data_IF_260711709457
#
_entry.id   IF_260711709457
#
_cell.length_a   1.000
_cell.length_b   1.000
_cell.length_c   1.000
_cell.angle_alpha   90.00
_cell.angle_beta   90.00
_cell.angle_gamma   90.00
#
_symmetry.space_group_name_H-M   'P 1'
#
loop_
_entity.id
_entity.type
_entity.pdbx_description
1 polymer ?
#
# COMPACT_ATOMS: atom_id res chain seq x y z
N UNK A 1 41.22 -48.27 -5.45
CA UNK A 1 40.06 -47.79 -6.50
C UNK A 1 39.68 -46.67 -6.32
N UNK A 2 39.55 -45.80 -7.71
CA UNK A 2 39.04 -44.48 -7.42
C UNK A 2 37.88 -44.57 -8.51
N UNK A 3 36.86 -44.16 -8.32
CA UNK A 3 35.60 -44.52 -8.75
C UNK A 3 35.65 -42.41 -8.64
N UNK A 4 35.31 -42.11 -10.40
CA UNK A 4 35.67 -41.09 -11.47
C UNK A 4 34.10 -40.10 -11.48
N UNK A 5 34.62 -38.74 -11.18
CA UNK A 5 33.40 -37.69 -11.41
C UNK A 5 33.54 -37.61 -12.84
N UNK A 6 31.97 -37.59 -13.43
CA UNK A 6 31.84 -37.05 -15.02
C UNK A 6 31.51 -35.55 -14.81
N UNK A 7 31.67 -34.47 -15.60
CA UNK A 7 31.09 -33.46 -16.02
C UNK A 7 31.88 -33.39 -17.33
N UNK A 8 31.37 -32.12 -18.18
CA UNK A 8 29.86 -31.76 -18.70
C UNK A 8 29.62 -32.18 -19.74
N UNK A 9 28.04 -32.10 -20.41
CA UNK A 9 28.03 -32.05 -21.73
C UNK A 9 27.13 -30.57 -22.37
N UNK A 10 27.89 -30.03 -23.22
CA UNK A 10 28.04 -28.83 -24.01
C UNK A 10 27.29 -29.38 -25.56
N UNK A 11 26.24 -28.51 -25.83
CA UNK A 11 25.74 -28.77 -27.29
C UNK A 11 24.29 -27.88 -27.30
N UNK A 12 24.95 -26.27 -27.92
CA UNK A 12 24.46 -25.88 -29.28
C UNK A 12 22.90 -25.38 -29.35
N UNK A 13 22.67 -23.91 -29.37
CA UNK A 13 22.71 -23.13 -29.81
C UNK A 13 22.64 -23.22 -31.82
N UNK A 14 21.24 -21.93 -31.97
CA UNK A 14 21.08 -21.42 -33.48
C UNK A 14 19.33 -22.68 -33.95
N UNK A 15 18.21 -21.70 -34.13
CA UNK A 15 18.57 -20.46 -34.67
C UNK A 15 16.72 -20.31 -34.96
N UNK A 16 16.07 -19.37 -34.69
CA UNK A 16 16.49 -17.90 -35.71
C UNK A 16 14.86 -16.97 -35.31
N UNK A 17 15.42 -15.40 -34.91
CA UNK A 17 14.99 -14.40 -35.09
C UNK A 17 13.22 -14.39 -36.04
N UNK A 18 12.85 -13.35 -36.35
CA UNK A 18 13.04 -11.94 -35.53
C UNK A 18 11.51 -10.95 -35.35
N UNK A 19 11.09 -10.51 -34.96
CA UNK A 19 11.20 -8.41 -35.11
C UNK A 19 11.20 -7.67 -34.26
N UNK A 20 11.97 -6.50 -34.93
CA UNK A 20 13.01 -5.56 -34.09
C UNK A 20 11.96 -4.25 -33.58
N UNK A 21 12.93 -3.51 -33.51
CA UNK A 21 12.52 -1.81 -32.87
C UNK A 21 10.78 -1.39 -32.00
N UNK A 22 11.49 -1.17 -30.85
CA UNK A 22 12.16 0.72 -31.16
C UNK A 22 12.63 1.31 -30.20
N UNK A 23 13.87 1.61 -30.02
CA UNK A 23 14.94 2.95 -29.11
C UNK A 23 14.72 4.05 -30.34
N UNK A 24 14.68 4.72 -29.74
CA UNK A 24 14.57 6.19 -30.22
C UNK A 24 13.51 7.04 -29.03
N UNK A 25 13.55 8.03 -28.62
CA UNK A 25 14.89 9.41 -28.77
C UNK A 25 14.82 9.70 -27.05
N UNK A 26 16.34 10.06 -26.76
CA UNK A 26 16.64 11.02 -25.90
C UNK A 26 16.67 12.49 -26.89
N UNK A 27 16.55 13.84 -25.60
CA UNK A 27 16.43 15.11 -25.74
C UNK A 27 15.64 15.65 -26.71
N UNK A 28 14.39 16.32 -26.25
CA UNK A 28 13.81 17.30 -26.73
C UNK A 28 13.34 18.37 -25.51
N UNK A 29 14.18 19.70 -25.08
CA UNK A 29 14.05 20.50 -24.34
C UNK A 29 12.75 21.23 -25.33
N UNK A 30 11.45 21.71 -24.61
CA UNK A 30 10.62 22.38 -25.30
C UNK A 30 9.59 22.54 -23.57
N UNK A 31 9.28 23.98 -23.81
CA UNK A 31 8.94 24.75 -22.38
C UNK A 31 7.34 24.28 -21.43
N UNK A 32 7.45 24.90 -20.59
CA UNK A 32 6.74 24.79 -19.64
C UNK A 32 5.43 25.73 -20.00
N UNK A 33 4.37 24.86 -20.05
CA UNK A 33 2.67 25.78 -19.72
C UNK A 33 2.71 25.99 -18.09
N UNK A 34 2.49 27.26 -17.91
CA UNK A 34 2.40 27.73 -16.20
C UNK A 34 0.58 26.89 -16.19
N UNK A 35 0.30 26.82 -14.78
CA UNK A 35 -0.88 27.04 -14.14
C UNK A 35 -2.36 26.85 -15.17
N UNK A 36 -3.30 26.05 -14.50
CA UNK A 36 -4.29 26.91 -14.23
C UNK A 36 -5.32 25.21 -13.11
N UNK A 37 -5.97 25.64 -11.85
CA UNK A 37 -6.98 24.42 -11.81
C UNK A 37 -6.95 23.07 -10.99
N UNK A 38 -7.30 22.72 -9.94
CA UNK A 38 -7.91 23.09 -8.94
C UNK A 38 -9.37 21.83 -9.06
N UNK A 39 -9.14 20.85 -7.85
CA UNK A 39 -10.55 20.52 -7.41
C UNK A 39 -11.45 20.03 -7.63
N UNK A 40 -11.83 18.63 -7.45
CA UNK A 40 -13.39 18.01 -6.47
C UNK A 40 -12.93 17.84 -5.06
N UNK A 41 -13.34 18.01 -4.08
CA UNK A 41 -13.77 17.94 -2.96
C UNK A 41 -14.78 18.53 -2.63
N UNK A 42 -16.26 17.69 -2.47
CA UNK A 42 -17.45 17.48 -1.38
C UNK A 42 -17.56 19.20 -1.13
N UNK A 43 -19.06 18.91 -1.50
CA UNK A 43 -20.10 20.72 -0.76
C UNK A 43 -21.13 19.66 -0.58
N UNK A 44 -21.27 20.19 0.54
CA UNK A 44 -22.62 19.97 1.39
C UNK A 44 -23.24 21.67 0.68
N UNK A 45 -24.60 21.35 0.50
CA UNK A 45 -25.30 22.20 0.09
C UNK A 45 -25.89 23.18 1.53
N UNK A 46 -25.92 24.67 1.65
CA UNK A 46 -27.31 24.73 2.20
C UNK A 46 -28.20 25.73 1.34
N UNK A 47 -29.45 25.29 1.02
CA UNK A 47 -30.66 26.07 0.80
C UNK A 47 -31.08 27.20 1.10
N UNK A 48 -30.79 28.62 0.25
CA UNK A 48 -32.06 29.35 1.31
C UNK A 48 -31.97 30.59 -0.07
N UNK A 49 -33.38 30.24 -0.61
CA UNK A 49 -34.50 30.89 -1.72
C UNK A 49 -33.90 32.54 -1.79
N UNK A 50 -34.13 32.73 -3.25
CA UNK A 50 -34.46 33.64 -3.74
C UNK A 50 -35.60 33.36 -5.58
N UNK A 51 -36.92 34.12 -4.99
CA UNK A 51 -37.41 34.03 -5.98
C UNK A 51 -37.53 35.17 -7.44
N UNK A 52 -37.82 34.66 -8.60
CA UNK A 52 -38.33 35.14 -9.76
C UNK A 52 -38.94 34.32 -10.11
N UNK A 53 -40.45 35.24 -11.18
CA UNK A 53 -41.64 34.73 -11.36
C UNK A 53 -41.19 33.87 -12.84
N UNK A 54 -42.85 33.25 -13.32
CA UNK A 54 -42.85 32.98 -14.38
C UNK A 54 -43.00 33.11 -15.86
N UNK A 55 -42.75 32.48 -17.17
CA UNK A 55 -43.59 32.24 -18.14
C UNK A 55 -44.27 30.90 -18.78
N UNK A 56 -44.91 30.45 -18.97
CA UNK A 56 -45.71 29.54 -19.23
C UNK A 56 -45.67 29.57 -20.66
N UNK A 57 -45.19 28.03 -21.18
CA UNK A 57 -45.92 27.51 -22.34
C UNK A 57 -45.67 26.05 -22.71
N UNK A 58 -46.86 25.25 -22.73
CA UNK A 58 -47.39 24.35 -23.49
C UNK A 58 -46.25 22.97 -23.40
N UNK A 59 -47.17 21.70 -23.17
CA UNK A 59 -47.48 20.69 -23.51
C UNK A 59 -46.37 19.71 -24.46
N UNK A 60 -45.83 18.82 -23.63
CA UNK A 60 -45.79 17.43 -24.14
C UNK A 60 -45.41 16.67 -23.11
N UNK A 61 -46.83 15.83 -22.26
CA UNK A 61 -46.95 15.08 -21.21
C UNK A 61 -46.66 13.58 -21.87
N UNK A 62 -44.97 13.21 -22.20
CA UNK A 62 -44.73 11.77 -22.11
C UNK A 62 -44.42 11.31 -20.68
N UNK A 63 -45.39 10.57 -20.12
CA UNK A 63 -45.03 9.65 -18.84
C UNK A 63 -43.90 9.25 -19.34
N UNK A 64 -42.53 9.36 -19.04
CA UNK A 64 -41.89 8.34 -18.40
C UNK A 64 -42.13 6.79 -17.65
N UNK A 65 -42.10 5.92 -18.68
CA UNK A 65 -42.71 4.40 -18.09
C UNK A 65 -41.37 4.24 -16.61
N UNK A 66 -42.38 4.59 -15.94
CA UNK A 66 -41.53 3.97 -14.91
C UNK A 66 -40.41 2.50 -14.94
N UNK A 67 -39.36 2.68 -15.52
CA UNK A 67 -38.65 1.35 -15.12
C UNK A 67 -38.16 0.77 -13.56
N UNK A 68 -39.30 -0.12 -13.88
CA UNK A 68 -39.18 -1.44 -12.76
C UNK A 68 -37.71 -1.45 -12.32
N UNK A 69 -37.37 -0.52 -11.08
CA UNK A 69 -35.83 -1.03 -10.75
C UNK A 69 -36.29 -2.08 -10.10
N UNK A 70 -36.15 -3.37 -10.55
CA UNK A 70 -36.27 -4.62 -10.24
C UNK A 70 -35.44 -4.76 -8.51
N UNK A 71 -35.69 -5.33 -7.73
CA UNK A 71 -35.23 -4.78 -6.22
C UNK A 71 -34.08 -5.93 -6.17
N UNK A 72 -32.90 -4.92 -5.99
CA UNK A 72 -31.46 -5.25 -5.61
C UNK A 72 -31.67 -6.67 -4.79
N UNK A 73 -31.42 -8.20 -4.99
CA UNK A 73 -30.78 -8.45 -4.58
C UNK A 73 -30.54 -8.48 -2.75
N UNK A 74 -31.65 -8.49 -2.12
CA UNK A 74 -30.84 -8.36 -0.45
C UNK A 74 -29.74 -9.18 0.10
N UNK A 75 -28.35 -8.59 0.01
CA UNK A 75 -27.20 -9.17 0.36
C UNK A 75 -27.49 -9.58 1.33
N UNK A 76 -27.67 -11.04 1.51
CA UNK A 76 -27.99 -11.69 2.74
C UNK A 76 -26.22 -11.73 3.24
N UNK A 77 -26.15 -10.90 4.57
CA UNK A 77 -25.04 -11.03 5.46
C UNK A 77 -24.54 -12.11 5.85
N UNK A 78 -23.66 -12.26 4.69
CA UNK A 78 -22.62 -13.86 4.95
C UNK A 78 -22.36 -13.17 6.53
N UNK A 79 -21.98 -13.93 7.45
CA UNK A 79 -20.96 -13.83 8.46
C UNK A 79 -19.74 -13.90 8.27
N UNK A 80 -19.01 -12.87 8.86
CA UNK A 80 -17.88 -12.76 8.51
C UNK A 80 -17.07 -14.00 8.95
N UNK A 81 -16.15 -14.58 8.43
CA UNK A 81 -15.37 -15.54 8.51
C UNK A 81 -14.74 -15.24 9.18
N UNK A 82 -14.33 -16.59 10.53
CA UNK A 82 -13.75 -16.04 11.57
C UNK A 82 -12.08 -16.41 10.81
N UNK A 83 -11.37 -15.25 11.62
CA UNK A 83 -10.19 -15.51 10.91
C UNK A 83 -9.26 -16.39 11.68
N UNK A 84 -8.24 -17.54 10.62
CA UNK A 84 -7.79 -18.73 11.14
C UNK A 84 -6.51 -18.31 12.53
N UNK A 85 -6.05 -17.04 12.95
CA UNK A 85 -5.56 -16.84 13.82
C UNK A 85 -5.99 -15.45 13.95
N UNK A 86 -4.97 -14.76 15.43
CA UNK A 86 -5.40 -13.63 15.60
C UNK A 86 -4.60 -12.41 15.27
N UNK A 87 -5.77 -11.28 14.46
CA UNK A 87 -4.99 -10.38 13.71
C UNK A 87 -5.80 -9.09 14.34
N UNK A 88 -5.03 -7.92 14.41
CA UNK A 88 -5.67 -7.08 14.62
C UNK A 88 -4.79 -5.46 13.78
N UNK A 89 -6.46 -5.19 13.33
CA UNK A 89 -5.62 -3.82 12.11
C UNK A 89 -4.91 -2.76 13.05
N UNK A 90 -4.33 -2.26 11.89
CA UNK A 90 -3.80 -1.03 12.45
C UNK A 90 -4.63 0.39 12.67
N UNK A 91 -5.27 0.30 12.17
CA UNK A 91 -6.81 1.43 11.86
C UNK A 91 -5.85 2.75 11.73
N UNK A 92 -5.50 3.06 10.97
CA UNK A 92 -4.68 3.90 10.17
C UNK A 92 -4.99 4.23 8.96
N UNK A 93 -4.86 5.91 8.47
CA UNK A 93 -5.68 6.17 7.12
C UNK A 93 -4.66 6.05 6.04
N UNK A 94 -5.30 5.32 4.70
CA UNK A 94 -4.72 4.97 3.60
C UNK A 94 -3.88 3.91 3.63
N UNK A 95 -4.18 3.13 4.66
CA UNK A 95 -3.28 1.91 5.28
C UNK A 95 -2.99 0.98 4.53
N UNK A 96 -3.97 0.38 3.08
CA UNK A 96 -4.18 -0.77 1.89
C UNK A 96 -2.93 -1.15 2.14
N UNK A 97 -1.85 -0.93 1.88
CA UNK A 97 -0.64 -1.48 1.41
C UNK A 97 0.27 -1.94 2.78
N UNK A 98 0.36 -1.38 3.49
CA UNK A 98 1.11 -1.16 5.12
C UNK A 98 -0.04 -2.24 5.91
N UNK A 99 -1.01 -2.13 5.53
CA UNK A 99 -1.95 -2.84 6.69
C UNK A 99 -1.95 -4.87 5.82
N UNK A 100 -2.14 -4.57 4.53
CA UNK A 100 -1.52 -6.24 3.83
C UNK A 100 -0.44 -6.73 4.39
N UNK A 101 1.04 -5.41 4.62
CA UNK A 101 2.40 -6.00 5.37
C UNK A 101 2.23 -6.90 6.55
N UNK A 102 1.52 -5.79 7.45
CA UNK A 102 1.46 -6.17 8.88
C UNK A 102 0.78 -7.74 8.80
N UNK A 103 -0.56 -7.76 7.97
CA UNK A 103 -1.10 -9.02 8.22
C UNK A 103 -0.63 -9.74 7.27
N UNK A 104 0.36 -9.77 6.26
CA UNK A 104 1.72 -10.62 5.78
C UNK A 104 2.51 -11.46 7.01
N UNK A 105 2.83 -10.39 7.95
CA UNK A 105 4.16 -10.51 9.10
C UNK A 105 3.29 -11.19 10.15
N UNK A 106 2.58 -10.76 10.58
CA UNK A 106 2.01 -11.28 11.81
C UNK A 106 1.11 -13.12 11.02
N UNK A 107 0.57 -13.12 10.04
CA UNK A 107 0.40 -14.28 9.58
C UNK A 107 1.65 -15.46 9.41
N UNK A 108 2.77 -15.20 9.07
CA UNK A 108 4.00 -15.60 8.66
C UNK A 108 4.65 -15.79 10.12
N UNK A 109 4.66 -15.20 11.49
CA UNK A 109 4.84 -15.00 12.52
C UNK A 109 4.14 -16.23 13.35
N UNK A 110 3.09 -16.04 12.82
CA UNK A 110 2.19 -17.40 13.76
C UNK A 110 2.37 -18.55 13.36
N UNK A 111 2.52 -18.72 11.69
CA UNK A 111 2.97 -19.88 10.78
C UNK A 111 3.86 -20.58 11.54
N UNK A 112 4.96 -19.96 11.86
CA UNK A 112 6.48 -19.92 12.47
C UNK A 112 6.11 -20.63 13.73
N UNK A 113 5.01 -20.47 14.41
CA UNK A 113 4.80 -20.96 15.68
C UNK A 113 3.95 -21.57 16.21
N UNK A 114 3.20 -22.42 14.88
CA UNK A 114 2.24 -23.26 14.87
C UNK A 114 2.35 -24.66 14.61
N UNK A 115 2.38 -25.53 15.49
CA UNK A 115 2.40 -26.66 15.99
C UNK A 115 2.07 -27.76 15.06
N UNK A 116 0.64 -27.47 14.46
CA UNK A 116 0.26 -28.24 13.52
C UNK A 116 0.71 -28.99 12.39
N UNK A 117 1.93 -28.72 11.63
CA UNK A 117 2.51 -28.85 11.01
C UNK A 117 1.90 -28.83 9.82
N UNK A 118 0.86 -27.49 9.58
CA UNK A 118 0.16 -27.29 8.23
C UNK A 118 1.16 -26.69 6.87
N UNK A 119 0.41 -26.59 6.05
CA UNK A 119 0.96 -26.06 4.67
C UNK A 119 1.89 -25.29 4.79
N UNK A 120 3.43 -25.23 4.17
CA UNK A 120 4.68 -23.98 4.82
C UNK A 120 3.84 -22.81 4.41
N UNK A 121 4.03 -21.86 4.93
CA UNK A 121 3.47 -20.57 5.02
C UNK A 121 3.50 -19.67 4.05
N UNK A 122 2.55 -20.10 3.00
CA UNK A 122 2.52 -19.66 1.70
C UNK A 122 1.54 -18.20 2.26
N UNK A 123 2.38 -17.22 1.88
CA UNK A 123 1.77 -15.79 2.28
C UNK A 123 2.23 -14.71 0.77
N UNK A 124 1.36 -13.98 0.77
CA UNK A 124 2.13 -12.88 -0.31
C UNK A 124 0.90 -11.59 -0.44
N UNK A 125 1.86 -10.42 -0.38
CA UNK A 125 0.87 -9.39 -0.84
C UNK A 125 0.71 -8.89 -2.70
N UNK A 126 -0.66 -8.84 -2.94
CA UNK A 126 -1.26 -8.60 -4.04
C UNK A 126 -1.59 -7.20 -4.39
N UNK A 127 -0.29 -6.39 -5.25
CA UNK A 127 -1.09 -5.09 -5.55
C UNK A 127 -0.91 -4.99 -7.21
N UNK A 128 -1.73 -4.11 -6.99
CA UNK A 128 -2.34 -3.26 -8.26
C UNK A 128 -2.28 -1.94 -8.56
N UNK A 129 -2.63 -1.53 -9.53
CA UNK A 129 -2.77 0.04 -9.86
C UNK A 129 -4.21 0.26 -10.53
N UNK A 130 -4.39 1.36 -10.91
CA UNK A 130 -5.87 1.49 -11.61
C UNK A 130 -5.51 2.73 -12.74
N UNK A 131 -5.45 2.49 -13.77
CA UNK A 131 -6.48 3.37 -15.16
C UNK A 131 -7.14 4.45 -14.49
N UNK A 132 -6.50 5.71 -14.75
CA UNK A 132 -7.63 6.73 -14.47
C UNK A 132 -8.36 7.13 -15.57
N UNK A 133 -8.95 8.09 -15.93
CA UNK A 133 -9.85 8.09 -17.36
C UNK A 133 -9.00 9.16 -18.21
N UNK A 134 -7.44 9.21 -18.01
CA UNK A 134 -6.62 9.78 -18.66
C UNK A 134 -5.50 8.50 -19.54
N UNK A 135 -6.11 7.35 -18.43
CA UNK A 135 -5.22 5.64 -19.17
C UNK A 135 -3.57 6.29 -18.22
N UNK A 136 -3.58 7.32 -17.34
CA UNK A 136 -2.50 7.19 -16.45
C UNK A 136 -3.00 6.32 -15.69
N UNK A 137 -1.89 5.48 -15.10
CA UNK A 137 -1.32 4.39 -13.70
C UNK A 137 -1.42 4.96 -12.42
N UNK A 138 -2.68 5.14 -11.80
CA UNK A 138 -2.89 5.85 -10.44
C UNK A 138 -2.37 4.82 -9.45
N UNK A 139 -2.21 5.09 -8.14
CA UNK A 139 -1.89 4.53 -7.33
C UNK A 139 -3.17 3.36 -6.76
N UNK A 140 -3.09 2.35 -7.08
CA UNK A 140 -4.29 1.16 -6.84
C UNK A 140 -4.09 0.82 -5.13
N UNK A 141 -4.56 -0.50 -5.23
CA UNK A 141 -4.90 -1.04 -3.65
C UNK A 141 -4.25 -2.33 -3.88
N UNK A 142 -3.88 -2.89 -2.45
CA UNK A 142 -3.25 -3.97 -2.16
C UNK A 142 -3.83 -4.89 -0.81
N UNK A 143 -3.60 -5.99 -1.18
CA UNK A 143 -4.67 -6.87 -0.05
C UNK A 143 -3.62 -7.65 0.26
N UNK A 144 -3.84 -8.73 1.64
CA UNK A 144 -2.89 -9.81 2.01
C UNK A 144 -3.34 -10.82 1.45
N UNK A 145 -2.93 -12.22 0.85
CA UNK A 145 -3.71 -13.82 0.78
C UNK A 145 -2.55 -14.49 1.39
N UNK A 146 -3.02 -15.41 2.34
CA UNK A 146 -2.70 -16.96 2.78
C UNK A 146 -3.39 -17.99 2.36
N UNK A 147 -2.69 -19.29 2.68
CA UNK A 147 -2.92 -20.71 2.42
C UNK A 147 -2.66 -20.77 3.84
N UNK A 148 -4.49 -21.01 4.27
CA UNK A 148 -4.54 -21.98 5.69
C UNK A 148 -5.27 -23.60 5.74
N UNK A 149 -4.96 -24.26 6.26
CA UNK A 149 -5.99 -25.74 5.64
C UNK A 149 -6.60 -25.77 4.21
N UNK A 150 -5.54 -25.80 4.09
CA UNK A 150 -5.57 -26.13 2.45
C UNK A 150 -6.72 -25.17 1.41
N UNK A 151 -7.07 -24.11 1.92
CA UNK A 151 -8.05 -22.97 1.51
C UNK A 151 -7.19 -21.75 1.27
N UNK A 152 -7.45 -20.77 -0.13
CA UNK A 152 -6.90 -19.54 0.07
C UNK A 152 -7.87 -18.11 0.49
N UNK A 153 -7.20 -17.54 1.45
CA UNK A 153 -7.84 -16.62 2.27
C UNK A 153 -6.88 -15.43 1.25
N UNK A 154 -7.93 -14.34 1.55
CA UNK A 154 -7.56 -12.51 1.41
C UNK A 154 -8.09 -11.88 2.68
N UNK A 155 -7.07 -11.04 2.91
CA UNK A 155 -7.52 -9.81 3.94
C UNK A 155 -7.48 -8.64 3.38
N UNK A 156 -8.51 -8.22 3.27
CA UNK A 156 -8.59 -6.63 2.79
C UNK A 156 -9.00 -5.65 4.13
N UNK A 157 -8.59 -4.55 4.19
CA UNK A 157 -9.01 -3.81 4.84
C UNK A 157 -10.10 -2.78 4.87
N UNK A 158 -10.64 -2.71 3.86
CA UNK A 158 -12.18 -2.48 3.27
C UNK A 158 -13.15 -3.52 3.44
N UNK A 159 -12.90 -4.84 3.07
CA UNK A 159 -13.64 -5.87 3.65
C UNK A 159 -13.34 -6.83 4.29
N UNK A 160 -12.37 -6.68 5.36
CA UNK A 160 -11.68 -7.62 6.39
C UNK A 160 -11.39 -9.05 5.37
N UNK A 161 -11.67 -10.17 6.31
CA UNK A 161 -11.05 -11.63 6.32
C UNK A 161 -11.88 -12.16 4.98
N UNK A 162 -11.91 -12.64 3.75
CA UNK A 162 -12.47 -13.73 3.40
C UNK A 162 -12.24 -14.72 2.25
N UNK A 163 -12.30 -16.13 2.52
CA UNK A 163 -12.22 -16.80 1.42
C UNK A 163 -12.31 -17.06 0.16
N UNK A 164 -11.00 -16.98 -0.54
CA UNK A 164 -11.28 -17.07 -1.82
C UNK A 164 -12.05 -18.69 -2.89
N UNK A 165 -12.29 -18.75 -3.72
CA UNK A 165 -12.81 -19.79 -4.33
C UNK A 165 -11.87 -20.52 -5.34
N UNK A 166 -10.44 -19.83 -5.49
CA UNK A 166 -9.30 -20.38 -6.25
C UNK A 166 -8.61 -21.44 -5.19
N UNK A 167 -8.47 -22.63 -6.06
CA UNK A 167 -8.12 -23.62 -5.66
C UNK A 167 -6.82 -23.70 -4.90
N UNK A 168 -6.11 -24.42 -4.24
CA UNK A 168 -4.70 -24.36 -3.25
C UNK A 168 -3.37 -24.46 -4.61
N UNK A 169 -3.88 -25.38 -5.46
CA UNK A 169 -2.64 -25.80 -6.65
C UNK A 169 -2.45 -24.42 -7.44
N UNK A 170 -3.64 -23.70 -7.46
CA UNK A 170 -3.60 -22.41 -8.22
C UNK A 170 -3.27 -20.82 -7.71
N UNK A 171 -2.97 -20.78 -6.54
CA UNK A 171 -2.73 -19.84 -5.69
C UNK A 171 -1.80 -18.77 -6.26
N UNK A 172 -0.89 -19.28 -6.85
CA UNK A 172 0.47 -18.50 -7.48
C UNK A 172 -0.56 -17.58 -8.88
N UNK A 173 -1.09 -17.73 -9.38
CA UNK A 173 -1.45 -17.85 -10.82
C UNK A 173 -2.89 -16.97 -10.46
N UNK A 174 -1.72 -15.25 -11.00
CA UNK A 174 -2.60 -13.75 -11.19
C UNK A 174 -4.15 -14.38 -11.86
N UNK A 175 -3.47 -14.78 -13.33
CA UNK A 175 -5.19 -15.28 -13.67
C UNK A 175 -6.91 -15.35 -13.14
N UNK A 176 -5.97 -16.27 -12.12
CA UNK A 176 -7.08 -16.79 -11.48
C UNK A 176 -7.54 -16.46 -10.25
N UNK A 177 -6.49 -15.72 -9.43
CA UNK A 177 -6.60 -15.00 -8.04
C UNK A 177 -7.47 -13.27 -8.36
N UNK A 178 -6.74 -12.98 -9.36
CA UNK A 178 -6.82 -11.28 -9.74
C UNK A 178 -8.28 -11.14 -10.15
N UNK A 179 -9.13 -11.82 -11.19
CA UNK A 179 -10.79 -11.52 -11.40
C UNK A 179 -11.34 -11.50 -9.87
N UNK A 180 -11.28 -12.77 -9.15
CA UNK A 180 -11.73 -12.56 -7.48
C UNK A 180 -11.65 -11.51 -6.95
N UNK A 181 -10.27 -11.04 -7.08
CA UNK A 181 -10.25 -9.62 -5.61
C UNK A 181 -10.38 -8.72 -6.81
N UNK A 182 -10.51 -8.29 -7.79
CA UNK A 182 -10.89 -7.61 -8.40
C UNK A 182 -12.43 -7.10 -8.35
N UNK A 183 -13.41 -8.19 -8.76
CA UNK A 183 -14.73 -8.05 -8.66
C UNK A 183 -15.84 -7.20 -7.34
N UNK A 184 -14.27 -7.07 -6.31
CA UNK A 184 -14.52 -6.38 -5.15
C UNK A 184 -14.59 -5.03 -5.23
N UNK A 185 -13.98 -4.51 -6.09
CA UNK A 185 -13.63 -3.22 -6.74
C UNK A 185 -14.25 -2.75 -8.32
N UNK A 186 -15.54 -3.16 -8.51
CA UNK A 186 -16.01 -2.85 -9.82
C UNK A 186 -16.26 -1.64 -10.67
N UNK A 187 -16.23 -0.71 -10.00
CA UNK A 187 -15.50 0.61 -9.97
C UNK A 187 -14.13 1.08 -10.83
N UNK A 188 -13.28 0.06 -10.49
CA UNK A 188 -11.78 0.54 -10.51
C UNK A 188 -11.53 -0.63 -12.20
N UNK A 189 -10.76 0.19 -12.66
CA UNK A 189 -9.84 -0.39 -14.28
C UNK A 189 -8.71 -1.02 -13.49
N UNK A 190 -8.72 -2.17 -12.66
CA UNK A 190 -7.71 -2.94 -12.40
C UNK A 190 -6.38 -3.26 -12.99
N UNK A 191 -5.06 -2.86 -12.86
CA UNK A 191 -4.40 -3.20 -14.14
C UNK A 191 -2.30 -3.55 -13.05
N UNK A 192 -1.78 -4.14 -14.08
CA UNK A 192 -0.31 -4.20 -13.48
C UNK A 192 -0.54 -4.86 -12.35
N UNK A 193 -1.22 -6.14 -11.72
CA UNK A 193 -1.51 -6.96 -10.40
C UNK A 193 -0.07 -7.31 -10.59
N UNK A 194 0.27 -7.28 -9.23
CA UNK A 194 1.46 -8.52 -9.14
C UNK A 194 1.48 -8.79 -7.75
N UNK A 195 2.05 -10.14 -7.74
CA UNK A 195 2.72 -10.53 -6.34
C UNK A 195 3.95 -9.54 -5.44
N UNK A 196 3.93 -9.51 -4.62
CA UNK A 196 5.01 -8.96 -3.51
C UNK A 196 5.02 -9.95 -2.62
N UNK A 197 6.46 -10.36 -1.97
CA UNK A 197 6.72 -11.78 -1.38
C UNK A 197 8.25 -10.86 -0.51
N UNK A 198 8.29 -11.70 0.49
CA UNK A 198 9.49 -10.86 1.43
C UNK A 198 9.77 -12.00 2.03
N UNK A 199 9.67 -13.12 1.72
CA UNK A 199 10.38 -14.87 1.55
C UNK A 199 11.80 -14.29 2.43
N UNK A 200 11.67 -15.26 3.86
CA UNK A 200 13.33 -15.30 4.15
C UNK A 200 14.14 -13.82 4.49
N UNK A 201 13.30 -12.63 4.77
CA UNK A 201 14.30 -11.48 4.93
C UNK A 201 13.58 -10.62 5.94
N UNK A 202 12.78 -11.06 6.81
CA UNK A 202 12.68 -10.48 8.12
C UNK A 202 13.33 -9.66 8.31
N UNK A 203 14.28 -8.97 8.42
CA UNK A 203 15.27 -8.14 9.06
C UNK A 203 14.65 -7.89 10.43
N UNK A 204 15.95 -8.51 11.66
CA UNK A 204 15.25 -8.59 13.02
C UNK A 204 14.49 -7.40 13.64
N UNK A 205 13.55 -7.63 14.31
CA UNK A 205 12.58 -6.76 14.90
C UNK A 205 13.93 -5.93 15.32
N UNK A 206 13.69 -4.29 15.16
CA UNK A 206 13.95 -3.17 15.76
C UNK A 206 13.41 -2.84 17.14
N UNK A 207 13.79 -2.28 18.32
CA UNK A 207 12.85 -1.37 19.15
C UNK A 207 11.83 -1.20 18.40
N UNK A 208 10.35 -1.20 19.16
CA UNK A 208 8.97 -0.55 18.27
C UNK A 208 9.32 0.99 18.29
N UNK A 209 9.04 1.87 17.74
CA UNK A 209 9.11 3.43 17.19
C UNK A 209 8.16 3.86 18.92
N UNK A 210 8.61 4.95 19.21
CA UNK A 210 7.26 4.92 20.57
C UNK A 210 6.36 5.57 20.16
N UNK A 211 5.13 4.59 19.99
CA UNK A 211 4.18 5.13 19.53
C UNK A 211 3.25 6.48 20.17
N UNK A 212 3.28 7.49 19.57
CA UNK A 212 2.99 8.52 20.21
C UNK A 212 1.17 8.94 19.89
N UNK A 213 1.01 7.93 20.60
CA UNK A 213 -0.96 8.32 20.65
C UNK A 213 -1.88 9.67 20.77
N UNK A 214 -1.23 9.88 21.72
CA UNK A 214 -1.85 11.36 22.20
C UNK A 214 -1.21 12.19 21.35
N UNK A 215 -0.27 12.66 20.13
CA UNK A 215 0.27 13.80 19.13
C UNK A 215 -0.70 13.84 19.16
N UNK A 216 -1.10 15.26 18.54
CA UNK A 216 -2.38 15.97 18.30
C UNK A 216 -2.28 16.27 16.69
N UNK A 217 -1.11 15.60 15.88
CA UNK A 217 -0.83 16.19 14.66
C UNK A 217 -1.16 14.45 14.30
N UNK A 218 -2.42 14.06 13.38
CA UNK A 218 -3.00 12.71 13.41
C UNK A 218 -1.73 12.33 12.18
N UNK A 219 -0.94 12.73 11.46
CA UNK A 219 0.32 11.93 10.58
C UNK A 219 0.91 11.64 11.44
N UNK A 220 1.43 12.45 12.97
CA UNK A 220 2.67 11.42 13.67
C UNK A 220 1.83 10.35 14.41
N UNK A 221 0.83 10.66 14.99
CA UNK A 221 0.03 9.20 15.36
C UNK A 221 0.04 8.28 14.10
N UNK A 222 -0.39 8.16 13.16
CA UNK A 222 -0.27 6.69 12.31
C UNK A 222 0.85 6.56 11.96
N UNK A 223 1.72 7.37 11.77
CA UNK A 223 3.48 6.97 11.12
C UNK A 223 3.95 6.15 12.27
N UNK A 224 3.59 6.69 13.71
CA UNK A 224 4.04 6.00 15.03
C UNK A 224 3.50 4.93 15.06
N UNK A 225 2.06 4.80 14.81
CA UNK A 225 1.48 3.47 15.09
C UNK A 225 2.00 2.22 14.07
N UNK A 226 2.53 2.50 12.74
CA UNK A 226 2.88 1.75 11.53
C UNK A 226 4.33 1.59 11.84
N UNK A 227 4.71 2.09 12.76
CA UNK A 227 6.55 1.83 13.33
C UNK A 227 6.24 1.06 14.31
N UNK A 228 5.76 1.21 15.38
CA UNK A 228 5.98 0.32 16.53
C UNK A 228 5.16 -0.68 15.70
N UNK A 229 3.71 -0.92 15.08
CA UNK A 229 3.66 -2.43 14.68
C UNK A 229 4.42 -2.88 13.44
N UNK A 230 4.89 -2.43 12.50
CA UNK A 230 5.90 -2.97 11.97
C UNK A 230 6.89 -3.20 12.24
N UNK A 231 7.40 -2.79 13.55
CA UNK A 231 8.66 -2.90 14.35
C UNK A 231 8.68 -3.91 14.72
N UNK A 232 7.79 -4.65 15.02
CA UNK A 232 7.67 -5.95 16.30
C UNK A 232 8.48 -7.18 15.07
N UNK A 233 8.17 -6.65 14.00
CA UNK A 233 8.49 -7.68 12.57
C UNK A 233 9.84 -7.70 12.19
N UNK A 234 10.05 -6.01 11.42
CA UNK A 234 10.86 -5.55 10.54
C UNK A 234 11.56 -4.42 11.13
N UNK A 235 12.69 -3.42 10.28
CA UNK A 235 13.06 -2.49 10.98
C UNK A 235 11.89 -1.41 10.08
N UNK A 236 11.54 -0.71 10.78
CA UNK A 236 10.57 0.58 10.65
C UNK A 236 11.19 1.79 11.51
N UNK A 237 11.09 3.15 10.62
CA UNK A 237 11.68 4.41 11.12
C UNK A 237 10.55 5.12 10.76
N UNK A 238 10.15 6.08 11.67
CA UNK A 238 9.40 7.69 10.88
C UNK A 238 10.32 8.63 11.57
N UNK A 239 10.09 9.57 10.08
CA UNK A 239 10.76 10.40 10.32
C UNK A 239 9.63 11.73 9.97
N UNK A 240 10.11 12.70 10.30
CA UNK A 240 9.46 14.04 10.49
C UNK A 240 9.69 14.89 9.26
N UNK A 241 8.55 15.35 8.55
CA UNK A 241 9.16 16.73 7.76
C UNK A 241 8.23 18.17 7.71
N UNK A 242 8.70 19.31 7.18
CA UNK A 242 8.22 19.94 7.36
C UNK A 242 7.69 20.84 5.14
N UNK A 243 6.73 20.76 5.06
CA UNK A 243 6.55 21.56 4.16
C UNK A 243 5.09 22.85 3.95
N UNK A 244 5.74 23.22 3.07
CA UNK A 244 4.52 24.43 2.46
C UNK A 244 2.99 23.88 1.52
N UNK A 245 2.25 24.04 1.60
CA UNK A 245 1.15 23.34 1.19
C UNK A 245 0.69 24.06 0.33
N UNK A 246 -0.29 24.06 -0.90
CA UNK A 246 -0.34 24.92 -1.92
C UNK A 246 -0.96 25.97 -1.81
N UNK A 247 -1.24 26.28 -0.41
CA UNK A 247 -1.40 27.67 -0.32
C UNK A 247 -0.44 28.64 0.47
N UNK A 248 0.90 28.32 0.31
CA UNK A 248 1.92 28.33 0.95
C UNK A 248 2.27 27.92 2.49
N UNK A 249 1.17 27.77 3.05
CA UNK A 249 0.88 27.50 4.60
C UNK A 249 2.42 26.42 4.92
N UNK A 250 2.54 26.70 6.49
CA UNK A 250 3.14 25.91 6.69
C UNK A 250 3.03 24.17 7.65
N UNK A 251 3.32 23.16 7.24
CA UNK A 251 2.61 22.39 7.69
C UNK A 251 3.38 21.02 8.09
N UNK A 252 3.37 20.21 9.39
CA UNK A 252 4.17 19.21 9.52
C UNK A 252 3.65 18.07 9.20
N UNK A 253 4.29 17.47 8.36
CA UNK A 253 3.92 15.87 8.08
C UNK A 253 4.78 14.70 8.80
N UNK A 254 4.49 13.55 8.59
CA UNK A 254 5.66 12.49 9.31
C UNK A 254 5.03 11.62 8.50
N UNK A 255 6.57 10.32 8.30
CA UNK A 255 5.88 8.94 7.75
C UNK A 255 6.79 8.19 8.01
N UNK A 256 6.71 6.83 7.75
CA UNK A 256 7.08 5.71 7.70
C UNK A 256 7.49 4.98 7.09
N UNK A 257 8.94 4.73 7.25
CA UNK A 257 10.07 4.18 6.14
C UNK A 257 10.31 2.80 6.66
N UNK A 258 10.11 1.55 5.59
CA UNK A 258 10.11 0.64 5.98
C UNK A 258 10.64 -0.60 4.50
N UNK A 259 11.02 -1.75 4.84
CA UNK A 259 11.15 -2.34 4.19
C UNK A 259 10.54 -4.00 3.64
N UNK A 260 10.14 -3.90 2.24
CA UNK A 260 9.32 -4.89 2.10
C UNK A 260 9.42 -5.73 0.73
N UNK A 261 9.53 -6.70 0.38
CA UNK A 261 10.16 -7.07 -1.38
C UNK A 261 11.38 -6.46 -1.70
N UNK A 262 12.10 -6.39 -0.94
CA UNK A 262 13.38 -5.59 -1.27
C UNK A 262 13.68 -4.32 -1.95
N UNK A 263 12.40 -3.48 -1.37
CA UNK A 263 12.61 -2.09 -2.14
C UNK A 263 11.72 -1.75 -0.81
N UNK A 264 12.32 -0.52 -0.80
CA UNK A 264 12.04 0.68 0.51
C UNK A 264 10.71 1.36 0.26
N UNK A 265 9.89 1.24 1.45
CA UNK A 265 8.23 1.40 1.24
C UNK A 265 8.49 2.70 2.44
N UNK A 266 7.38 3.68 1.82
CA UNK A 266 7.28 4.71 2.26
C UNK A 266 5.96 5.33 2.50
N UNK A 267 5.61 5.07 3.95
CA UNK A 267 3.76 5.23 4.06
C UNK A 267 3.96 6.86 4.38
N UNK A 268 3.01 7.48 3.84
CA UNK A 268 2.61 9.06 4.19
C UNK A 268 1.03 8.34 4.58
N UNK A 269 0.77 9.21 5.58
CA UNK A 269 -0.96 8.79 6.33
C UNK A 269 -1.87 9.71 5.42
N UNK A 270 -1.75 10.45 4.76
CA UNK A 270 -2.17 11.38 3.95
C UNK A 270 -2.09 10.83 2.40
N UNK A 271 -1.06 10.14 1.64
CA UNK A 271 -1.17 9.20 0.50
C UNK A 271 -0.76 8.06 0.67
N UNK A 272 -0.87 7.27 1.61
CA UNK A 272 -0.50 6.04 1.09
C UNK A 272 0.84 5.50 1.35
N UNK A 273 0.93 4.21 0.69
CA UNK A 273 2.56 3.99 0.21
C UNK A 273 3.16 4.16 -0.54
N UNK A 274 4.15 4.92 -0.99
CA UNK A 274 4.92 4.70 -1.91
C UNK A 274 6.71 4.02 -1.76
N UNK A 275 6.06 3.13 -3.19
CA UNK A 275 7.55 1.72 -3.40
C UNK A 275 8.72 2.74 -3.79
N UNK A 276 9.67 2.54 -3.93
CA UNK A 276 10.69 2.90 -5.04
C UNK A 276 10.98 2.04 -5.73
N UNK A 277 11.21 2.83 -6.82
CA UNK A 277 11.27 1.61 -8.45
C UNK A 277 12.65 1.17 -8.35
N UNK A 278 13.56 1.34 -8.08
CA UNK A 278 14.99 0.51 -7.91
C UNK A 278 14.51 -0.82 -6.84
N UNK A 279 15.11 -1.77 -7.16
CA UNK A 279 14.93 -3.35 -6.38
C UNK A 279 16.83 -3.14 -6.21
N UNK A 280 17.29 -1.93 -5.42
CA UNK A 280 18.31 -2.32 -4.20
C UNK A 280 17.50 -1.92 -3.07
N UNK A 281 18.35 -2.45 -2.23
CA UNK A 281 18.08 -2.81 -0.60
C UNK A 281 18.65 -1.40 -0.04
N UNK A 282 17.58 -0.13 -0.48
CA UNK A 282 17.75 1.65 0.31
C UNK A 282 18.17 1.32 1.41
N UNK A 283 18.80 1.60 2.35
CA UNK A 283 18.77 1.23 3.77
C UNK A 283 17.64 2.74 4.50
N UNK A 284 16.83 1.42 5.05
CA UNK A 284 15.87 2.53 5.64
C UNK A 284 16.11 3.87 6.40
N UNK A 285 17.56 3.84 6.66
CA UNK A 285 18.38 4.75 7.39
C UNK A 285 19.07 5.90 6.76
N UNK A 286 18.99 5.59 4.99
CA UNK A 286 19.28 7.12 4.40
C UNK A 286 18.10 7.84 4.24
N UNK A 287 18.46 9.29 5.20
CA UNK A 287 17.63 10.37 4.75
C UNK A 287 17.74 11.31 3.32
N UNK A 288 18.93 11.08 2.52
CA UNK A 288 18.93 11.93 1.30
C UNK A 288 18.06 10.85 0.54
N UNK A 289 17.87 9.78 0.49
CA UNK A 289 16.49 9.50 -0.37
C UNK A 289 15.26 9.09 0.27
N UNK A 290 15.10 9.61 1.32
CA UNK A 290 13.83 9.89 1.82
C UNK A 290 13.31 11.59 1.45
N UNK A 291 14.62 12.31 2.05
CA UNK A 291 14.52 13.53 1.65
C UNK A 291 13.47 14.07 -0.07
N UNK A 292 14.60 13.12 -1.28
CA UNK A 292 13.95 12.66 -2.48
C UNK A 292 12.76 11.74 -2.74
N UNK A 293 12.21 11.07 -2.01
CA UNK A 293 11.09 10.24 -2.37
C UNK A 293 9.45 11.56 -1.93
N UNK A 294 10.16 11.96 -0.72
CA UNK A 294 9.07 12.85 0.09
C UNK A 294 9.26 14.30 -0.54
N UNK A 295 10.43 15.21 -1.00
CA UNK A 295 9.81 16.08 -2.57
C UNK A 295 9.33 15.61 -3.49
N UNK A 296 9.05 14.74 -4.29
CA UNK A 296 8.55 13.89 -5.28
C UNK A 296 6.76 13.61 -4.43
N UNK A 297 6.51 13.59 -3.58
CA UNK A 297 5.15 13.71 -2.98
C UNK A 297 4.82 14.97 -2.40
N UNK A 298 5.79 15.95 -2.06
CA UNK A 298 5.53 17.02 -1.45
C UNK A 298 6.41 18.08 -2.40
N UNK A 299 6.09 18.62 -3.21
CA UNK A 299 7.15 19.54 -3.75
C UNK A 299 7.61 20.96 -2.82
N UNK A 300 6.74 21.15 -2.06
CA UNK A 300 7.20 22.00 -0.46
C UNK A 300 7.79 21.82 0.59
N UNK A 301 8.47 20.84 0.62
CA UNK A 301 9.23 20.39 1.88
C UNK A 301 10.70 21.08 1.46
N UNK A 302 10.82 21.48 2.43
CA UNK A 302 11.57 22.08 3.39
C UNK A 302 13.08 21.54 4.05
N UNK A 303 12.12 20.68 4.86
CA UNK A 303 13.45 19.25 6.22
C UNK A 303 12.84 18.41 6.20
N UNK A 304 13.31 17.53 6.43
CA UNK A 304 13.24 15.72 6.32
C UNK A 304 14.93 15.47 7.93
N UNK A 305 13.59 15.53 8.66
CA UNK A 305 14.99 14.66 10.11
C UNK A 305 13.82 13.28 10.64
N UNK A 306 14.74 12.35 10.98
CA UNK A 306 14.29 11.30 11.80
C UNK A 306 13.65 11.58 13.15
N UNK A 307 12.50 10.88 13.80
CA UNK A 307 11.89 11.04 15.07
C UNK A 307 13.14 10.33 15.79
N UNK A 308 13.55 11.22 16.33
CA UNK A 308 14.08 10.82 17.67
C UNK A 308 13.52 9.85 18.55
N UNK A 309 14.47 8.91 18.62
CA UNK A 309 13.76 7.78 19.79
C UNK A 309 13.88 8.87 21.47
N UNK A 310 12.70 8.65 22.03
CA UNK A 310 12.78 9.14 23.32
C UNK A 310 13.95 8.47 24.21
N UNK A 311 14.87 9.01 24.50
CA UNK A 311 15.91 8.32 25.51
C UNK A 311 15.33 7.26 26.54
N UNK A 312 16.11 5.86 26.83
CA UNK A 312 15.76 5.30 27.63
C UNK A 312 15.43 5.85 28.98
N UNK A 313 14.03 5.28 29.58
CA UNK A 313 13.69 6.00 31.18
C UNK A 313 14.58 6.39 32.23
N UNK A 314 15.80 4.99 31.73
CA UNK A 314 17.13 4.86 32.93
C UNK A 314 17.79 5.22 32.63
N UNK A 315 18.13 6.47 31.41
CA UNK A 315 19.57 7.20 31.24
C UNK A 315 19.15 8.44 32.40
N UNK A 316 19.07 8.25 34.01
CA UNK A 316 19.73 8.80 34.68
C UNK A 316 20.67 9.22 34.75
N UNK A 317 21.40 10.49 34.40
CA UNK A 317 23.03 10.90 34.44
C UNK A 317 23.57 10.10 35.04
N UNK A 318 24.46 9.88 34.51
CA UNK A 318 26.10 9.20 35.38
C UNK A 318 26.16 11.10 35.65
N UNK A 319 25.84 11.50 36.36
CA UNK A 319 26.54 12.49 36.87
C UNK A 319 28.13 12.50 37.04
N UNK A 320 28.84 13.25 35.87
CA UNK A 320 30.08 13.40 36.43
C UNK A 320 30.42 14.05 37.51
N UNK A 321 30.57 13.62 38.67
CA UNK A 321 31.15 14.36 40.07
C UNK A 321 32.62 14.22 39.58
N UNK A 322 32.81 15.43 39.11
CA UNK A 322 34.20 15.86 39.05
C UNK A 322 34.40 16.73 39.67
N UNK A 323 36.36 16.67 40.04
CA UNK A 323 36.92 16.67 41.22
C UNK A 323 36.82 17.54 42.41
#
# INVERSE_FOLDING_TARGET
MYAGIPAPARENANSCLAVHFLRFASHLTLPRPREKFRRMCTRRFPTTFLFIALAPALAFIGCPAAESAAPRPRQVAVPPAKIPFPYESLDVRNSCFVESVHFYDAYQQWRATASDGGDAGWARVLQWGHLDDTSAVGLGHAVALCMDNGKLWMYDVNFGLSKLSVPASRRGDLTDVGPEVYAKYPQINAVLGRYRDDAGRISPAAAPAPFLENDKNEDIRDATRVASELGRFRRARVFLFDYKDSRGRMRHGAATAFSFSNRLCVYFPDKGTHLSSRMRAVAVEDLRVMRGLTRRIYPGVLDVRWLEAAPPPDAKMAGTSGP
#
